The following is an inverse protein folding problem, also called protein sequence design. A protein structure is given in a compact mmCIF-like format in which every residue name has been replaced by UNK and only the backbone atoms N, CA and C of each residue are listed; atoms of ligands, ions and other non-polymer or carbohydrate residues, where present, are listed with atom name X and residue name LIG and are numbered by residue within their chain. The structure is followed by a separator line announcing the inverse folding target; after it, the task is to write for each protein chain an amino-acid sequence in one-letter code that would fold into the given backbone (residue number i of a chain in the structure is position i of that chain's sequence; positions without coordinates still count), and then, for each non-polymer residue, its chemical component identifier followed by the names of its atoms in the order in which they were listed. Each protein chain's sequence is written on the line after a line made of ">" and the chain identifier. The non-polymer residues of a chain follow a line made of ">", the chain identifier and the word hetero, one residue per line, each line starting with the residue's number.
data_IF_083355595658
#
_entry.id   IF_083355595658
#
_cell.length_a   1.000
_cell.length_b   1.000
_cell.length_c   1.000
_cell.angle_alpha   90.00
_cell.angle_beta   90.00
_cell.angle_gamma   90.00
#
_symmetry.space_group_name_H-M   'P 1'
#
loop_
_entity.id
_entity.type
_entity.pdbx_description
1 polymer ?
#
# COMPACT_ATOMS: atom_id res chain seq x y z
N UNK A 1 -54.48 74.15 37.71
CA UNK A 1 -52.88 73.92 38.18
C UNK A 1 -52.84 72.66 37.61
N UNK A 2 -52.57 72.05 36.02
CA UNK A 2 -52.03 70.70 35.66
C UNK A 2 -50.93 70.36 35.95
N UNK A 3 -50.63 68.59 36.26
CA UNK A 3 -49.53 68.19 36.24
C UNK A 3 -49.82 67.13 35.48
N UNK A 4 -49.66 66.91 34.34
CA UNK A 4 -49.76 65.85 33.76
C UNK A 4 -48.35 64.81 33.57
N UNK A 5 -48.82 63.67 34.57
CA UNK A 5 -47.74 62.39 34.17
C UNK A 5 -48.23 61.44 33.35
N UNK A 6 -47.00 61.77 32.53
CA UNK A 6 -47.02 60.95 31.46
C UNK A 6 -46.50 59.16 31.84
N UNK A 7 -47.17 58.41 31.46
CA UNK A 7 -46.70 57.07 31.43
C UNK A 7 -45.39 56.75 30.86
N UNK A 8 -44.45 55.86 31.53
CA UNK A 8 -43.08 55.01 30.02
C UNK A 8 -43.59 54.35 29.06
N UNK A 9 -43.29 54.66 28.32
CA UNK A 9 -43.35 53.87 27.07
C UNK A 9 -42.62 52.78 27.29
N UNK A 10 -43.50 51.55 26.62
CA UNK A 10 -43.06 49.89 26.73
C UNK A 10 -41.47 49.66 26.48
N UNK A 11 -40.39 49.61 27.18
CA UNK A 11 -38.95 49.24 26.52
C UNK A 11 -38.83 48.02 25.76
N UNK A 12 -40.35 47.24 25.56
CA UNK A 12 -39.99 45.85 25.09
C UNK A 12 -40.63 45.79 23.92
N UNK A 13 -40.88 46.87 22.97
CA UNK A 13 -41.30 47.15 21.45
C UNK A 13 -39.90 47.90 21.29
N UNK A 14 -38.47 48.31 21.42
CA UNK A 14 -37.70 48.44 20.98
C UNK A 14 -37.23 47.40 20.88
N UNK A 15 -36.73 46.38 21.88
CA UNK A 15 -36.09 44.71 21.51
C UNK A 15 -36.94 44.07 20.62
N UNK A 16 -37.75 44.40 20.12
CA UNK A 16 -38.49 43.11 19.11
C UNK A 16 -37.94 44.00 17.34
N UNK A 17 -37.97 44.94 17.56
CA UNK A 17 -37.76 45.95 16.42
C UNK A 17 -36.07 45.54 15.90
N UNK A 18 -35.38 45.45 16.75
CA UNK A 18 -33.85 45.30 16.57
C UNK A 18 -33.49 43.45 16.07
N UNK A 19 -34.50 42.65 17.04
CA UNK A 19 -34.30 41.38 16.58
C UNK A 19 -34.79 41.37 15.13
N UNK A 20 -35.70 41.70 14.79
CA UNK A 20 -36.43 41.68 13.53
C UNK A 20 -35.50 42.28 12.43
N UNK A 21 -34.96 43.17 12.83
CA UNK A 21 -33.53 43.96 11.34
C UNK A 21 -32.38 42.92 11.69
N UNK A 22 -32.14 42.45 12.19
CA UNK A 22 -31.19 41.28 12.75
C UNK A 22 -31.34 40.00 12.02
N UNK A 23 -32.86 39.61 11.68
CA UNK A 23 -32.89 38.43 10.65
C UNK A 23 -33.16 38.65 9.13
N UNK A 24 -32.62 39.85 8.82
CA UNK A 24 -33.21 40.10 7.63
C UNK A 24 -32.13 40.52 6.63
N UNK A 25 -30.24 39.98 7.73
CA UNK A 25 -29.13 40.35 6.79
C UNK A 25 -28.89 38.96 6.16
N UNK A 26 -29.50 37.89 5.79
CA UNK A 26 -28.99 36.83 5.41
C UNK A 26 -29.11 37.34 3.71
N UNK A 27 -28.94 37.69 2.95
CA UNK A 27 -28.73 38.22 1.56
C UNK A 27 -28.32 36.79 1.35
N UNK A 28 -28.52 35.87 0.78
CA UNK A 28 -27.90 34.41 0.23
C UNK A 28 -27.63 35.25 -0.78
N UNK A 29 -26.42 35.85 -1.43
CA UNK A 29 -25.99 35.91 -3.06
C UNK A 29 -25.62 34.55 -3.84
N UNK A 30 -26.60 34.28 -4.40
CA UNK A 30 -26.56 33.09 -5.52
C UNK A 30 -25.82 33.68 -6.44
N UNK A 31 -24.67 33.44 -6.33
CA UNK A 31 -23.66 33.37 -7.19
C UNK A 31 -24.45 32.04 -8.61
N UNK A 32 -24.71 32.14 -9.46
CA UNK A 32 -24.92 31.52 -10.55
C UNK A 32 -23.31 30.98 -10.99
N UNK A 33 -22.46 30.42 -10.68
CA UNK A 33 -21.40 29.80 -10.87
C UNK A 33 -21.93 28.12 -11.52
N UNK A 34 -22.26 28.04 -12.82
CA UNK A 34 -22.79 26.50 -13.16
C UNK A 34 -22.16 25.81 -12.41
N UNK A 35 -22.82 24.87 -11.78
CA UNK A 35 -22.15 24.09 -11.36
C UNK A 35 -22.65 22.64 -12.40
N UNK A 36 -21.57 22.25 -12.96
CA UNK A 36 -21.43 20.87 -13.10
C UNK A 36 -21.16 19.40 -12.20
N UNK A 37 -22.28 18.82 -12.00
CA UNK A 37 -22.43 17.72 -11.18
C UNK A 37 -22.65 18.42 -9.73
N UNK A 38 -23.96 18.44 -9.15
CA UNK A 38 -24.91 17.52 -8.18
C UNK A 38 -24.45 17.80 -6.54
N UNK A 39 -23.00 18.08 -5.82
CA UNK A 39 -22.52 17.81 -5.20
C UNK A 39 -22.70 18.32 -3.75
N UNK A 40 -23.89 17.67 -2.94
CA UNK A 40 -24.41 19.06 -1.71
C UNK A 40 -23.27 19.70 -1.21
N UNK A 41 -24.02 21.24 -1.04
CA UNK A 41 -22.63 21.86 -0.35
C UNK A 41 -22.18 22.01 1.41
N UNK A 42 -22.54 20.76 1.98
CA UNK A 42 -22.59 20.38 3.23
C UNK A 42 -21.95 19.26 3.75
N UNK A 43 -20.90 18.87 2.78
CA UNK A 43 -20.09 17.34 2.37
C UNK A 43 -19.26 18.03 3.53
N UNK A 44 -18.39 16.96 3.86
CA UNK A 44 -16.98 17.26 3.94
C UNK A 44 -15.89 17.59 3.19
N UNK A 45 -16.22 17.01 1.60
CA UNK A 45 -15.44 17.53 0.62
C UNK A 45 -15.99 19.05 0.24
N UNK A 46 -17.16 19.40 0.11
CA UNK A 46 -16.86 20.63 -0.20
C UNK A 46 -16.80 21.79 1.03
N UNK A 47 -16.43 21.24 2.05
CA UNK A 47 -16.08 22.27 3.13
C UNK A 47 -14.53 22.11 2.92
N UNK A 48 -14.10 21.17 2.93
CA UNK A 48 -12.43 21.10 2.04
C UNK A 48 -11.97 21.97 0.82
N UNK A 49 -13.13 22.22 -0.25
CA UNK A 49 -13.09 23.17 -1.39
C UNK A 49 -13.20 24.23 -0.86
N UNK A 50 -13.87 24.41 0.13
CA UNK A 50 -14.30 25.93 0.77
C UNK A 50 -13.48 26.47 1.08
N UNK A 51 -12.47 25.60 1.99
CA UNK A 51 -11.31 26.35 3.12
C UNK A 51 -10.39 26.28 1.89
N UNK A 52 -10.31 25.45 1.05
CA UNK A 52 -8.93 25.19 0.02
C UNK A 52 -9.09 26.53 -0.98
N UNK A 53 -10.22 27.42 -1.22
CA UNK A 53 -11.08 28.26 -1.90
C UNK A 53 -10.32 29.55 -1.46
N UNK A 54 -10.83 29.54 -0.06
CA UNK A 54 -10.11 30.88 1.15
C UNK A 54 -8.79 30.79 1.28
N UNK A 55 -8.01 29.61 1.41
CA UNK A 55 -6.57 29.79 2.06
C UNK A 55 -5.47 29.62 0.71
N UNK A 56 -6.50 29.10 -0.27
CA UNK A 56 -5.38 29.13 -1.64
C UNK A 56 -5.67 30.09 -2.94
N UNK A 57 -4.98 31.09 -2.79
CA UNK A 57 -5.61 32.17 -4.02
C UNK A 57 -4.57 31.55 -5.21
N UNK A 58 -4.35 31.02 -5.62
CA UNK A 58 -4.00 30.50 -6.86
C UNK A 58 -5.07 29.67 -7.58
N UNK A 59 -5.08 29.62 -9.56
CA UNK A 59 -5.84 29.47 -9.95
C UNK A 59 -5.38 27.92 -11.00
N UNK A 60 -4.98 27.37 -10.12
CA UNK A 60 -4.44 25.77 -9.92
C UNK A 60 -5.56 25.24 -10.11
N UNK A 61 -6.03 23.94 -11.05
CA UNK A 61 -6.68 22.40 -10.45
C UNK A 61 -6.44 22.17 -9.31
N UNK A 62 -7.65 21.91 -8.29
CA UNK A 62 -7.61 20.98 -6.90
C UNK A 62 -6.94 20.24 -7.23
N UNK A 63 -5.77 19.53 -6.40
CA UNK A 63 -5.47 18.26 -6.47
C UNK A 63 -6.53 16.92 -6.65
N UNK A 64 -6.42 16.24 -7.39
CA UNK A 64 -8.30 15.48 -7.75
C UNK A 64 -7.91 14.79 -6.42
N UNK A 65 -6.63 13.78 -6.35
CA UNK A 65 -5.94 12.96 -5.55
C UNK A 65 -6.41 13.06 -3.61
N UNK A 66 -6.50 14.63 -3.57
CA UNK A 66 -6.48 15.27 -2.17
C UNK A 66 -8.17 15.42 -2.16
N UNK A 67 -8.92 15.61 -3.56
CA UNK A 67 -10.36 15.47 -3.03
C UNK A 67 -11.11 14.12 -3.13
N UNK A 68 -10.09 13.01 -3.79
CA UNK A 68 -11.00 11.97 -3.53
C UNK A 68 -10.47 11.00 -2.60
N UNK A 69 -9.69 11.56 -1.53
CA UNK A 69 -9.47 11.19 0.25
C UNK A 69 -9.76 12.10 1.06
N UNK A 70 -10.68 13.31 0.51
CA UNK A 70 -11.79 14.11 1.50
C UNK A 70 -12.89 12.75 2.21
N UNK A 71 -13.42 12.96 3.61
CA UNK A 71 -14.20 12.50 4.32
C UNK A 71 -15.67 11.84 3.28
N UNK A 72 -16.38 10.65 2.94
CA UNK A 72 -17.40 10.64 2.51
C UNK A 72 -18.77 11.05 2.92
N UNK A 73 -18.48 11.31 4.31
CA UNK A 73 -20.07 11.47 5.48
C UNK A 73 -20.49 12.63 4.69
N UNK A 74 -22.08 11.84 3.72
CA UNK A 74 -22.62 12.56 3.37
C UNK A 74 -23.72 13.93 4.52
N UNK A 75 -24.38 14.72 3.72
CA UNK A 75 -24.88 15.54 4.94
C UNK A 75 -25.88 15.06 6.02
N UNK A 76 -26.55 14.09 5.45
CA UNK A 76 -27.31 13.34 6.33
C UNK A 76 -26.63 12.94 7.11
N UNK A 77 -25.77 12.15 7.41
CA UNK A 77 -24.95 10.93 8.39
C UNK A 77 -24.30 11.99 8.93
N UNK A 78 -23.36 12.93 8.43
CA UNK A 78 -23.00 14.22 9.04
C UNK A 78 -24.02 14.85 10.42
N UNK A 79 -24.87 14.79 9.91
CA UNK A 79 -26.27 15.75 10.99
C UNK A 79 -26.60 14.50 11.63
N UNK A 80 -27.30 13.33 11.92
CA UNK A 80 -26.78 12.19 12.55
C UNK A 80 -25.87 12.13 13.79
N UNK A 81 -24.55 12.31 13.08
CA UNK A 81 -23.23 12.01 13.80
C UNK A 81 -23.18 13.27 14.58
N UNK A 82 -23.61 14.11 14.35
CA UNK A 82 -23.40 15.45 14.79
C UNK A 82 -24.15 15.57 16.15
N UNK A 83 -25.52 15.13 15.42
CA UNK A 83 -26.55 14.82 16.92
C UNK A 83 -26.31 13.78 18.19
N UNK A 84 -25.48 12.74 17.62
CA UNK A 84 -25.22 11.58 18.63
C UNK A 84 -23.96 12.31 19.50
N UNK A 85 -23.10 13.09 18.45
CA UNK A 85 -22.10 13.53 19.00
C UNK A 85 -22.15 14.33 20.67
N UNK A 86 -23.31 15.24 20.09
CA UNK A 86 -23.84 16.70 21.22
C UNK A 86 -24.61 15.69 22.33
N UNK A 87 -25.40 14.78 22.21
CA UNK A 87 -25.98 13.59 22.83
C UNK A 87 -25.44 12.72 23.78
N UNK A 88 -23.80 13.04 23.38
CA UNK A 88 -22.58 12.05 24.34
C UNK A 88 -22.98 10.64 23.92
N UNK A 89 -23.80 10.27 23.02
CA UNK A 89 -23.96 8.70 22.68
C UNK A 89 -23.69 7.99 21.23
N UNK A 90 -22.10 9.21 20.89
CA UNK A 90 -21.12 8.84 19.58
C UNK A 90 -20.69 7.33 19.87
N UNK A 91 -19.93 7.23 21.31
CA UNK A 91 -19.14 6.01 21.51
C UNK A 91 -19.92 4.53 21.10
N UNK A 92 -21.28 4.55 21.34
CA UNK A 92 -22.13 3.32 21.24
C UNK A 92 -22.23 3.30 19.87
N UNK A 93 -21.76 4.16 18.75
CA UNK A 93 -22.22 4.38 17.38
C UNK A 93 -20.76 5.01 16.41
N UNK A 94 -19.76 4.18 17.10
CA UNK A 94 -18.27 4.62 16.95
C UNK A 94 -18.13 3.93 15.12
N UNK A 95 -18.15 2.59 15.54
CA UNK A 95 -18.43 1.88 14.61
C UNK A 95 -18.97 2.12 12.74
N UNK A 96 -19.97 2.96 13.10
CA UNK A 96 -21.12 3.02 12.36
C UNK A 96 -20.39 4.45 11.92
N UNK A 97 -19.96 5.32 12.77
CA UNK A 97 -19.27 6.76 12.42
C UNK A 97 -17.90 6.85 11.86
N UNK A 98 -17.33 5.55 12.28
CA UNK A 98 -15.85 5.50 11.59
C UNK A 98 -16.13 4.63 9.97
N UNK A 99 -17.24 3.93 9.74
CA UNK A 99 -17.55 3.55 8.44
C UNK A 99 -18.38 4.27 7.51
N UNK A 100 -18.92 5.15 7.74
CA UNK A 100 -19.96 6.45 7.13
C UNK A 100 -18.76 7.71 6.92
N UNK A 101 -17.39 7.74 8.10
CA UNK A 101 -16.67 8.94 8.27
C UNK A 101 -15.52 8.19 7.26
N UNK A 102 -14.91 7.05 6.95
CA UNK A 102 -14.22 6.74 6.10
C UNK A 102 -12.85 7.01 7.04
N UNK A 103 -13.05 6.91 8.78
CA UNK A 103 -11.63 7.24 9.78
C UNK A 103 -11.38 5.69 10.36
N UNK A 104 -10.20 6.31 10.78
CA UNK A 104 -9.66 4.96 11.75
C UNK A 104 -9.69 5.10 12.86
N UNK A 105 -10.42 3.54 12.94
CA UNK A 105 -11.01 3.70 14.62
C UNK A 105 -10.75 2.29 15.06
N UNK A 106 -9.59 1.85 15.77
CA UNK A 106 -9.14 0.83 16.61
C UNK A 106 -10.62 0.07 17.36
N UNK A 107 -11.44 -1.29 17.06
CA UNK A 107 -12.57 -1.48 17.79
C UNK A 107 -12.05 -2.80 17.97
N UNK A 108 -11.45 -3.65 19.12
CA UNK A 108 -11.44 -5.04 19.18
C UNK A 108 -12.18 -5.78 18.96
N UNK A 109 -12.05 -6.53 18.03
CA UNK A 109 -12.81 -7.11 16.65
C UNK A 109 -13.01 -8.73 17.17
N UNK A 110 -13.93 -8.97 17.80
CA UNK A 110 -13.82 -10.66 18.35
C UNK A 110 -13.91 -11.43 17.04
N UNK A 111 -12.75 -12.38 16.86
CA UNK A 111 -12.41 -13.53 16.00
C UNK A 111 -13.87 -14.32 15.51
N UNK A 112 -14.55 -13.96 14.35
CA UNK A 112 -15.53 -15.38 13.61
C UNK A 112 -15.01 -16.13 13.14
N UNK A 113 -14.71 -17.31 13.66
CA UNK A 113 -14.40 -18.43 12.48
C UNK A 113 -15.75 -19.42 11.97
N UNK A 114 -15.79 -18.77 10.37
CA UNK A 114 -16.32 -19.34 9.73
C UNK A 114 -15.57 -20.56 8.65
N UNK A 115 -16.07 -21.85 9.27
CA UNK A 115 -15.38 -23.07 8.67
C UNK A 115 -16.13 -22.87 7.93
N UNK A 116 -16.12 -22.97 6.22
CA UNK A 116 -16.50 -23.19 5.41
C UNK A 116 -16.33 -24.38 4.09
N UNK A 117 -16.90 -24.96 4.11
CA UNK A 117 -16.74 -27.03 3.72
C UNK A 117 -17.08 -26.95 2.02
N UNK A 118 -17.59 -25.55 1.31
CA UNK A 118 -17.40 -25.80 0.08
C UNK A 118 -17.01 -24.18 -0.55
N UNK A 119 -17.21 -24.43 -1.78
CA UNK A 119 -16.18 -23.81 -3.06
C UNK A 119 -16.91 -22.50 -2.84
N UNK A 120 -16.09 -21.22 -2.78
CA UNK A 120 -16.60 -20.13 -2.56
C UNK A 120 -15.93 -19.15 -3.61
N UNK A 121 -17.03 -18.24 -4.45
CA UNK A 121 -16.63 -16.75 -4.56
C UNK A 121 -17.53 -16.10 -4.85
N UNK A 122 -16.02 -14.75 -3.67
CA UNK A 122 -16.26 -13.73 -2.99
C UNK A 122 -15.93 -12.32 -4.16
N UNK A 123 -16.74 -11.86 -4.68
CA UNK A 123 -17.16 -10.75 -5.87
C UNK A 123 -16.75 -9.62 -4.63
N UNK A 124 -17.32 -9.66 -3.68
CA UNK A 124 -17.33 -7.94 -2.83
C UNK A 124 -17.91 -8.66 -1.48
N UNK A 125 -16.04 -8.50 -0.56
CA UNK A 125 -16.04 -8.84 1.40
C UNK A 125 -15.46 -7.50 1.42
N UNK A 126 -15.69 -7.42 2.53
CA UNK A 126 -14.63 -6.21 3.59
C UNK A 126 -14.70 -6.25 4.61
N UNK A 127 -13.33 -5.86 4.98
CA UNK A 127 -12.91 -6.09 6.54
C UNK A 127 -13.07 -7.23 7.51
N UNK A 128 -13.30 -8.66 7.14
CA UNK A 128 -13.61 -9.61 7.96
C UNK A 128 -11.92 -10.49 8.11
N UNK A 129 -11.78 -10.57 9.16
CA UNK A 129 -10.68 -11.74 9.31
C UNK A 129 -11.18 -12.99 9.59
N UNK A 130 -10.68 -14.19 8.72
CA UNK A 130 -10.23 -15.41 8.50
C UNK A 130 -9.11 -16.05 9.33
N UNK A 131 -9.82 -16.78 10.90
CA UNK A 131 -8.70 -17.63 11.11
C UNK A 131 -8.16 -18.69 10.33
N UNK A 132 -9.21 -19.81 9.48
CA UNK A 132 -8.71 -20.46 8.83
C UNK A 132 -9.80 -20.96 7.46
N UNK A 133 -9.32 -20.81 6.66
CA UNK A 133 -10.03 -20.58 5.24
C UNK A 133 -9.55 -22.14 4.18
N UNK A 134 -10.41 -22.54 3.74
CA UNK A 134 -10.00 -23.38 2.18
C UNK A 134 -8.72 -24.63 2.85
N UNK A 135 -8.49 -24.77 4.43
CA UNK A 135 -7.96 -26.38 5.01
C UNK A 135 -7.90 -27.45 4.84
N UNK A 136 -7.16 -28.40 4.38
CA UNK A 136 -7.51 -29.92 4.25
C UNK A 136 -8.31 -30.20 2.70
N UNK A 137 -8.92 -29.14 1.76
CA UNK A 137 -9.51 -29.57 0.88
C UNK A 137 -8.73 -30.24 0.11
N UNK A 138 -9.79 -31.36 -0.83
CA UNK A 138 -9.21 -32.29 -1.66
C UNK A 138 -9.53 -31.66 -3.06
N UNK A 139 -8.74 -31.07 -4.20
CA UNK A 139 -9.72 -30.33 -5.36
C UNK A 139 -10.12 -29.78 -4.97
N UNK A 140 -11.04 -28.40 -5.85
CA UNK A 140 -11.63 -27.66 -5.80
C UNK A 140 -11.07 -26.58 -6.33
N UNK A 141 -11.95 -25.03 -6.21
CA UNK A 141 -11.45 -23.57 -6.44
C UNK A 141 -12.16 -22.63 -5.63
N UNK A 142 -11.46 -21.59 -5.07
CA UNK A 142 -11.53 -21.15 -3.81
C UNK A 142 -11.50 -18.99 -4.62
N UNK A 143 -12.06 -18.48 -4.87
CA UNK A 143 -11.84 -17.10 -5.01
C UNK A 143 -12.06 -16.24 -4.58
N UNK A 144 -11.14 -14.87 -4.41
CA UNK A 144 -11.71 -13.40 -3.89
C UNK A 144 -11.03 -12.67 -4.95
N UNK A 145 -12.36 -11.87 -5.59
CA UNK A 145 -12.52 -10.94 -6.30
C UNK A 145 -11.81 -9.66 -5.93
N UNK A 146 -12.43 -8.64 -5.33
CA UNK A 146 -12.59 -8.02 -4.36
C UNK A 146 -12.29 -7.38 -2.61
N UNK A 147 -11.22 -8.14 -2.78
CA UNK A 147 -11.50 -8.29 -0.87
C UNK A 147 -11.25 -6.96 -0.32
N UNK A 148 -12.07 -6.02 0.55
CA UNK A 148 -11.59 -5.13 1.25
C UNK A 148 -11.60 -3.41 0.51
N UNK A 149 -12.07 -3.74 -0.86
CA UNK A 149 -11.76 -2.89 -1.60
C UNK A 149 -12.90 -1.48 -1.30
N UNK A 150 -12.20 0.11 -1.57
CA UNK A 150 -12.65 1.06 -1.65
C UNK A 150 -12.63 1.67 0.30
N UNK A 151 -12.19 0.52 0.76
CA UNK A 151 -12.46 1.12 2.17
C UNK A 151 -10.58 2.27 2.87
N UNK A 152 -11.14 3.19 3.32
CA UNK A 152 -9.83 3.85 3.82
C UNK A 152 -9.07 3.26 4.63
N UNK A 153 -9.50 2.58 5.54
CA UNK A 153 -8.76 1.88 6.91
C UNK A 153 -8.95 0.19 6.28
N UNK A 154 -8.69 -0.56 5.39
CA UNK A 154 -8.96 -2.28 5.50
C UNK A 154 -7.80 -2.89 6.29
N UNK A 155 -8.82 -3.61 7.48
CA UNK A 155 -7.86 -4.41 8.55
C UNK A 155 -8.25 -5.82 8.13
N UNK A 156 -8.94 -6.46 7.51
CA UNK A 156 -9.28 -7.92 7.22
C UNK A 156 -8.50 -8.61 7.51
N UNK A 157 -7.50 -9.75 8.35
CA UNK A 157 -6.39 -10.42 8.10
C UNK A 157 -6.95 -11.67 7.73
N UNK A 158 -6.23 -12.73 7.56
CA UNK A 158 -6.29 -14.07 6.97
C UNK A 158 -5.34 -14.65 7.78
N UNK A 159 -5.68 -15.25 8.77
CA UNK A 159 -4.30 -16.20 9.74
C UNK A 159 -3.94 -17.49 9.09
N UNK A 160 -4.22 -18.32 8.12
CA UNK A 160 -4.68 -19.26 7.28
C UNK A 160 -5.34 -19.35 6.19
N UNK A 161 -4.94 -19.72 4.96
CA UNK A 161 -5.47 -19.84 4.02
C UNK A 161 -5.21 -21.22 2.97
N UNK A 162 -6.21 -21.93 2.49
CA UNK A 162 -5.43 -23.35 1.87
C UNK A 162 -4.21 -24.21 2.81
N UNK A 163 -4.33 -24.30 4.11
CA UNK A 163 -3.32 -24.86 4.58
C UNK A 163 -3.81 -26.47 4.18
N UNK A 164 -2.77 -27.18 4.07
CA UNK A 164 -2.91 -29.05 4.29
C UNK A 164 -3.82 -29.14 2.99
N UNK A 165 -3.87 -28.46 2.17
CA UNK A 165 -5.32 -28.99 1.05
C UNK A 165 -4.09 -29.59 0.05
N UNK A 166 -4.99 -30.00 -0.92
CA UNK A 166 -4.46 -31.11 -1.87
C UNK A 166 -5.17 -31.00 -3.66
N UNK A 167 -4.62 -30.58 -4.47
CA UNK A 167 -4.86 -30.15 -5.71
C UNK A 167 -6.19 -29.24 -5.41
N UNK A 168 -5.76 -28.42 -4.76
CA UNK A 168 -7.06 -27.55 -4.60
C UNK A 168 -6.41 -25.77 -5.47
N UNK A 169 -7.14 -25.26 -5.83
CA UNK A 169 -6.91 -23.91 -6.56
C UNK A 169 -7.22 -22.37 -6.11
N UNK A 170 -6.31 -21.48 -5.30
CA UNK A 170 -6.67 -20.61 -4.74
C UNK A 170 -6.66 -19.59 -5.72
N UNK A 171 -7.61 -18.58 -5.92
CA UNK A 171 -7.22 -17.25 -7.01
C UNK A 171 -7.83 -15.79 -5.86
N UNK A 172 -6.91 -15.23 -6.13
CA UNK A 172 -6.66 -13.51 -5.05
C UNK A 172 -6.43 -12.60 -6.16
N UNK A 173 -7.82 -12.21 -6.37
CA UNK A 173 -7.66 -10.94 -7.49
C UNK A 173 -6.85 -9.59 -6.81
N UNK A 174 -7.55 -9.35 -5.55
CA UNK A 174 -7.15 -7.67 -5.09
C UNK A 174 -7.67 -8.12 -3.55
N UNK A 175 -6.74 -7.27 -2.91
CA UNK A 175 -6.75 -7.15 -1.56
C UNK A 175 -6.62 -5.95 -1.44
N UNK A 176 -7.95 -5.05 -0.53
CA UNK A 176 -7.41 -3.66 0.25
C UNK A 176 -6.79 -2.42 -1.00
N UNK A 177 -7.48 -2.73 -2.10
CA UNK A 177 -7.46 -1.35 -3.31
C UNK A 177 -7.82 -0.22 -2.58
N UNK A 178 -7.21 1.10 -3.45
CA UNK A 178 -8.33 2.82 -3.10
C UNK A 178 -7.86 2.94 -1.77
N UNK A 179 -7.38 1.76 -0.87
CA UNK A 179 -7.07 2.42 0.81
C UNK A 179 -6.73 3.68 0.95
N UNK A 180 -6.43 3.93 2.17
CA UNK A 180 -5.26 5.53 2.62
C UNK A 180 -4.49 4.59 3.42
N UNK A 181 -4.71 3.85 4.68
CA UNK A 181 -3.57 2.91 5.09
C UNK A 181 -4.29 1.72 5.36
N UNK A 182 -3.74 0.44 5.30
CA UNK A 182 -4.12 -0.64 5.15
C UNK A 182 -3.50 -1.24 6.40
N UNK A 183 -3.94 -2.37 7.24
CA UNK A 183 -3.82 -2.65 8.39
C UNK A 183 -3.76 -4.16 8.41
N UNK A 184 -4.37 -5.11 7.02
CA UNK A 184 -4.86 -6.10 7.65
C UNK A 184 -3.27 -7.16 6.75
N UNK A 185 -3.34 -8.33 7.48
CA UNK A 185 -2.31 -9.03 7.05
C UNK A 185 -2.58 -10.66 6.57
N UNK A 186 -1.50 -11.43 5.80
CA UNK A 186 -1.68 -12.64 5.64
C UNK A 186 -0.50 -13.44 6.15
N UNK A 187 -1.21 -14.17 7.27
CA UNK A 187 -0.21 -15.08 7.88
C UNK A 187 0.29 -16.34 7.48
N UNK A 188 -0.46 -17.05 6.79
CA UNK A 188 -0.55 -18.23 5.82
C UNK A 188 -1.25 -18.41 5.06
N UNK A 189 -0.55 -18.87 3.83
CA UNK A 189 -1.12 -19.15 2.67
C UNK A 189 -0.66 -20.59 2.13
N UNK A 190 -1.63 -21.71 1.74
CA UNK A 190 -0.95 -22.95 0.91
C UNK A 190 0.04 -23.55 1.63
N UNK A 191 0.26 -23.51 2.74
CA UNK A 191 1.35 -24.03 3.95
C UNK A 191 0.62 -25.80 3.93
N UNK A 192 1.52 -26.10 3.65
CA UNK A 192 1.90 -27.93 3.32
C UNK A 192 0.71 -28.76 2.25
N UNK A 193 0.13 -27.63 1.02
CA UNK A 193 -0.65 -28.23 -0.19
C UNK A 193 0.22 -28.77 -0.81
N UNK A 194 -0.43 -30.24 -1.20
CA UNK A 194 0.46 -31.23 -2.07
C UNK A 194 -0.68 -30.86 -3.75
N UNK A 195 0.20 -30.00 -4.68
CA UNK A 195 -0.46 -30.32 -5.90
C UNK A 195 -1.41 -29.28 -6.00
N UNK A 196 -2.18 -28.59 -7.12
CA UNK A 196 -2.67 -27.59 -6.90
C UNK A 196 -2.15 -26.05 -7.43
N UNK A 197 -2.86 -25.41 -7.34
CA UNK A 197 -2.03 -24.09 -7.55
C UNK A 197 -2.48 -22.69 -6.65
N UNK A 198 -1.80 -21.79 -6.51
CA UNK A 198 -2.53 -20.62 -5.72
C UNK A 198 -1.99 -18.96 -6.67
N UNK A 199 -3.09 -18.69 -7.11
CA UNK A 199 -2.75 -17.24 -7.66
C UNK A 199 -3.46 -16.12 -7.01
N UNK A 200 -2.30 -15.06 -6.81
CA UNK A 200 -2.73 -13.73 -5.80
C UNK A 200 -2.43 -12.42 -6.60
N UNK A 201 -2.66 -11.69 -7.20
CA UNK A 201 -2.99 -10.74 -8.42
C UNK A 201 -2.68 -9.17 -7.47
N UNK A 202 -3.14 -8.67 -6.79
CA UNK A 202 -2.57 -7.76 -5.94
C UNK A 202 -3.02 -7.40 -4.80
N UNK A 203 -2.42 -7.45 -4.07
CA UNK A 203 -2.13 -6.78 -2.63
C UNK A 203 -1.96 -5.09 -2.38
N UNK A 204 -2.92 -4.43 -1.76
CA UNK A 204 -2.74 -3.42 -1.23
C UNK A 204 -2.44 -2.03 -2.52
N UNK A 205 -2.99 -2.35 -3.78
CA UNK A 205 -2.81 -1.74 -4.88
C UNK A 205 -3.53 0.18 -4.60
N UNK A 206 -2.33 0.90 -4.67
CA UNK A 206 -3.45 2.31 -5.17
C UNK A 206 -3.48 2.71 -3.59
N UNK A 207 -2.85 2.27 -2.40
CA UNK A 207 -3.26 2.32 -1.05
C UNK A 207 -1.48 3.41 -0.70
N UNK A 208 -2.49 4.34 -0.19
CA UNK A 208 -0.94 5.37 0.21
C UNK A 208 -0.29 4.88 1.45
N UNK A 209 -0.71 4.23 2.43
CA UNK A 209 0.37 3.81 3.49
C UNK A 209 0.35 2.08 3.80
N UNK A 210 0.44 1.30 3.00
CA UNK A 210 0.67 0.10 2.92
C UNK A 210 0.99 -0.57 3.83
N UNK A 211 0.53 -1.17 4.90
CA UNK A 211 1.68 -2.02 5.80
C UNK A 211 1.34 -3.97 5.53
N UNK A 212 1.82 -4.21 4.61
CA UNK A 212 1.91 -5.57 4.25
C UNK A 212 2.75 -6.32 5.25
N UNK A 213 2.27 -7.85 6.08
CA UNK A 213 2.99 -8.32 6.70
C UNK A 213 2.52 -9.91 5.81
N UNK A 214 3.59 -10.86 4.98
CA UNK A 214 2.83 -12.22 4.79
C UNK A 214 3.97 -12.64 5.30
N UNK A 215 3.42 -13.80 6.17
CA UNK A 215 4.45 -14.53 7.50
C UNK A 215 4.74 -15.67 6.76
N UNK A 216 4.06 -16.81 5.94
CA UNK A 216 4.10 -17.44 5.32
C UNK A 216 3.74 -18.73 4.05
N UNK A 217 4.29 -18.78 3.02
CA UNK A 217 3.59 -18.79 1.98
C UNK A 217 4.27 -20.38 1.21
N UNK A 218 3.51 -21.29 1.41
CA UNK A 218 3.61 -22.78 1.03
C UNK A 218 4.89 -23.35 1.79
N UNK A 219 4.88 -23.01 3.33
CA UNK A 219 5.93 -24.17 3.71
C UNK A 219 5.60 -25.39 3.24
N UNK A 220 6.89 -26.04 3.52
CA UNK A 220 6.53 -27.48 3.10
C UNK A 220 5.35 -28.22 2.48
N UNK A 221 5.16 -27.02 1.27
CA UNK A 221 4.43 -27.19 0.13
C UNK A 221 5.19 -28.78 -1.22
N UNK A 222 4.55 -29.17 -1.62
CA UNK A 222 4.77 -30.33 -2.67
C UNK A 222 4.39 -30.01 -4.17
N UNK A 223 5.31 -29.64 -5.09
CA UNK A 223 4.40 -29.79 -6.51
C UNK A 223 3.30 -28.40 -6.69
N UNK A 224 2.91 -27.75 -5.44
CA UNK A 224 1.87 -26.57 -5.64
C UNK A 224 2.60 -25.16 -6.13
N UNK A 225 1.93 -25.16 -7.14
CA UNK A 225 2.87 -23.94 -8.05
C UNK A 225 2.21 -22.49 -7.39
N UNK A 226 3.00 -21.01 -7.57
CA UNK A 226 2.80 -20.02 -6.59
C UNK A 226 2.76 -18.87 -7.86
N UNK A 227 2.01 -17.99 -7.98
CA UNK A 227 2.04 -17.02 -8.86
C UNK A 227 1.42 -15.53 -8.45
N UNK A 228 2.19 -14.52 -7.95
CA UNK A 228 2.09 -13.31 -7.59
C UNK A 228 2.72 -12.09 -8.35
N UNK A 229 1.18 -11.33 -8.94
CA UNK A 229 1.57 -10.29 -10.02
C UNK A 229 2.03 -8.89 -9.44
N UNK A 230 1.09 -8.62 -8.36
CA UNK A 230 2.06 -7.28 -7.88
C UNK A 230 1.58 -7.03 -6.02
N UNK A 231 2.34 -6.48 -5.71
CA UNK A 231 2.31 -6.01 -3.99
C UNK A 231 2.64 -4.33 -4.25
N UNK A 232 1.79 -3.64 -3.76
CA UNK A 232 1.57 -2.31 -3.72
C UNK A 232 2.19 -1.68 -4.87
N UNK A 233 1.02 -0.62 -5.20
CA UNK A 233 1.82 0.05 -6.45
C UNK A 233 1.18 1.78 -6.63
N UNK A 234 1.89 1.97 -6.75
CA UNK A 234 1.15 3.61 -6.65
C UNK A 234 1.28 4.28 -5.36
N UNK A 235 2.01 3.96 -4.59
CA UNK A 235 2.14 3.87 -3.10
C UNK A 235 3.29 4.78 -2.33
N UNK A 236 2.62 6.28 -1.43
CA UNK A 236 3.31 7.15 -0.80
C UNK A 236 4.24 6.60 0.08
N UNK A 237 4.07 5.80 1.07
CA UNK A 237 5.02 5.16 1.80
C UNK A 237 4.54 4.15 2.40
N UNK A 238 5.71 3.24 3.26
CA UNK A 238 5.06 1.91 3.53
C UNK A 238 6.16 0.97 4.00
N UNK A 239 5.48 -0.01 4.35
CA UNK A 239 6.60 -1.42 4.78
C UNK A 239 6.06 -2.65 4.40
N UNK A 240 6.80 -3.84 4.12
CA UNK A 240 6.07 -5.04 3.35
C UNK A 240 7.20 -5.86 4.06
N UNK A 241 6.69 -6.97 4.69
CA UNK A 241 7.28 -7.97 4.98
C UNK A 241 7.18 -8.93 4.63
N UNK A 242 8.05 -9.92 4.19
CA UNK A 242 7.83 -11.68 3.12
C UNK A 242 8.80 -12.47 4.05
N UNK A 243 8.11 -13.27 4.72
CA UNK A 243 8.75 -14.44 5.15
C UNK A 243 8.35 -15.67 5.17
N UNK A 244 9.53 -16.47 4.66
CA UNK A 244 9.38 -18.41 4.60
C UNK A 244 8.82 -18.65 2.98
N UNK A 245 8.87 -18.46 2.71
CA UNK A 245 7.96 -18.36 0.74
C UNK A 245 9.05 -19.89 0.61
N UNK A 246 7.88 -20.55 -0.02
CA UNK A 246 8.54 -22.04 -0.30
C UNK A 246 9.25 -22.89 0.64
N UNK A 247 9.84 -22.73 1.76
CA UNK A 247 10.63 -23.36 2.70
C UNK A 247 10.53 -24.36 3.04
N UNK A 248 10.79 -25.24 2.92
CA UNK A 248 11.01 -27.00 2.97
C UNK A 248 10.15 -27.32 1.72
N UNK A 249 9.57 -26.51 0.99
CA UNK A 249 8.95 -27.25 -0.59
C UNK A 249 9.55 -28.08 -1.20
N UNK A 250 9.05 -28.92 -2.32
CA UNK A 250 9.52 -29.70 -3.20
C UNK A 250 9.27 -29.19 -4.53
N UNK A 251 9.76 -28.99 -5.60
CA UNK A 251 9.10 -28.08 -6.39
C UNK A 251 8.03 -27.47 -6.34
N UNK A 252 7.90 -26.15 -5.34
CA UNK A 252 6.71 -25.27 -5.37
C UNK A 252 7.01 -24.19 -6.35
N UNK A 253 7.67 -23.62 -7.45
CA UNK A 253 7.90 -22.97 -8.23
C UNK A 253 7.06 -22.03 -7.96
N UNK A 254 7.68 -20.44 -7.58
CA UNK A 254 7.23 -19.33 -7.21
C UNK A 254 7.63 -17.98 -8.15
N UNK A 255 6.50 -17.24 -8.89
CA UNK A 255 6.62 -16.64 -10.07
C UNK A 255 6.38 -15.21 -9.02
N UNK A 256 7.27 -13.88 -8.91
CA UNK A 256 6.59 -12.63 -8.72
C UNK A 256 7.28 -11.54 -9.65
N UNK A 257 6.23 -11.15 -10.34
CA UNK A 257 6.15 -10.39 -11.12
C UNK A 257 6.39 -8.65 -11.13
N UNK A 258 5.99 -7.81 -9.88
CA UNK A 258 6.62 -6.52 -9.52
C UNK A 258 6.14 -6.28 -7.80
N UNK A 259 7.02 -5.56 -7.20
CA UNK A 259 6.70 -4.92 -5.79
C UNK A 259 6.93 -3.36 -5.60
N UNK A 260 6.00 -2.80 -5.19
CA UNK A 260 6.34 -1.21 -5.19
C UNK A 260 6.28 -0.62 -6.31
N UNK A 261 5.79 -0.73 -7.47
CA UNK A 261 5.74 0.22 -8.74
C UNK A 261 5.54 1.28 -8.81
N UNK A 262 6.09 2.77 -9.27
CA UNK A 262 5.59 3.93 -9.55
C UNK A 262 5.47 4.23 -7.94
N UNK A 263 5.98 3.76 -7.15
CA UNK A 263 5.90 4.38 -4.99
C UNK A 263 6.76 5.00 -4.72
N UNK A 264 6.61 6.03 -3.38
CA UNK A 264 7.67 7.02 -2.88
C UNK A 264 8.52 6.48 -1.96
N UNK A 265 8.26 6.09 -0.83
CA UNK A 265 9.52 5.70 -0.21
C UNK A 265 8.63 4.15 0.60
N UNK A 266 8.80 3.29 -0.16
CA UNK A 266 8.31 1.74 0.39
C UNK A 266 9.88 1.05 0.94
N UNK A 267 9.77 0.72 1.85
CA UNK A 267 10.74 -0.35 2.82
C UNK A 267 10.21 -1.81 2.49
N UNK A 268 10.89 -2.72 1.78
CA UNK A 268 10.72 -3.82 1.58
C UNK A 268 11.52 -5.09 1.88
N UNK A 269 11.35 -6.15 3.23
CA UNK A 269 11.89 -7.38 3.51
C UNK A 269 11.40 -8.31 3.44
N UNK A 270 12.66 -9.43 2.59
CA UNK A 270 12.08 -10.72 1.90
C UNK A 270 13.31 -11.74 2.55
N UNK A 271 12.82 -12.55 3.40
CA UNK A 271 13.55 -13.30 4.34
C UNK A 271 13.24 -14.91 4.09
N UNK A 272 14.32 -15.62 4.24
CA UNK A 272 13.74 -17.07 3.90
C UNK A 272 12.97 -17.87 2.79
N UNK A 273 13.49 -17.45 1.42
CA UNK A 273 12.77 -17.80 0.29
C UNK A 273 13.63 -19.27 -0.10
N UNK A 274 12.87 -20.24 -0.55
CA UNK A 274 13.07 -21.56 -0.80
C UNK A 274 14.25 -22.25 -0.09
N UNK A 275 14.41 -21.09 1.80
CA UNK A 275 14.97 -22.19 2.56
C UNK A 275 14.74 -23.60 2.82
N UNK A 276 15.82 -24.75 2.54
CA UNK A 276 15.49 -26.25 2.75
C UNK A 276 14.86 -26.90 1.81
N UNK A 277 14.48 -26.04 0.41
CA UNK A 277 14.00 -26.70 -0.09
C UNK A 277 14.48 -27.16 -1.58
N UNK A 278 13.68 -28.19 -2.18
CA UNK A 278 14.19 -29.19 -2.92
C UNK A 278 13.06 -28.81 -4.23
N UNK A 279 14.22 -28.74 -5.53
CA UNK A 279 14.12 -28.26 -7.02
C UNK A 279 12.80 -26.95 -7.40
N UNK A 280 13.70 -26.21 -6.51
CA UNK A 280 12.84 -24.73 -6.85
C UNK A 280 13.07 -24.30 -7.95
N UNK A 281 12.46 -23.45 -8.55
CA UNK A 281 12.60 -22.45 -9.55
C UNK A 281 11.66 -21.12 -9.88
N UNK A 282 12.30 -20.40 -8.83
CA UNK A 282 11.48 -19.08 -8.80
C UNK A 282 12.39 -18.04 -9.30
N UNK A 283 11.06 -16.95 -9.87
CA UNK A 283 11.66 -16.29 -10.72
C UNK A 283 10.71 -14.38 -10.57
N UNK A 284 12.02 -13.40 -10.39
CA UNK A 284 11.43 -12.51 -9.78
C UNK A 284 11.68 -11.45 -11.30
N UNK A 285 10.82 -10.57 -11.34
CA UNK A 285 10.50 -10.20 -12.68
C UNK A 285 11.39 -8.09 -12.54
N UNK A 286 10.58 -7.60 -11.30
CA UNK A 286 10.79 -6.25 -11.00
C UNK A 286 10.61 -5.91 -9.67
N UNK A 287 11.85 -5.00 -9.07
CA UNK A 287 11.28 -4.09 -8.11
C UNK A 287 11.55 -2.89 -7.91
N UNK A 288 10.45 -1.90 -7.40
CA UNK A 288 10.61 -0.94 -7.34
C UNK A 288 10.92 -0.08 -8.20
N UNK A 289 9.97 -0.48 -9.87
CA UNK A 289 10.21 0.10 -11.14
C UNK A 289 9.89 1.66 -10.87
N UNK A 290 10.43 2.50 -11.82
CA UNK A 290 10.04 4.17 -11.38
C UNK A 290 9.64 4.95 -9.95
N UNK A 291 10.29 4.28 -9.17
CA UNK A 291 10.35 4.46 -7.48
C UNK A 291 10.90 5.62 -7.10
N UNK A 292 10.96 6.03 -6.79
CA UNK A 292 11.62 7.53 -5.46
C UNK A 292 12.53 7.25 -4.91
N UNK A 293 12.28 6.74 -4.03
CA UNK A 293 13.25 6.24 -2.55
C UNK A 293 13.33 4.92 -2.15
N UNK A 294 13.21 3.76 -3.09
CA UNK A 294 12.65 2.28 -2.73
C UNK A 294 13.79 1.93 -1.44
N UNK A 295 13.32 1.10 -0.58
CA UNK A 295 14.77 0.94 0.28
C UNK A 295 14.58 -0.86 0.59
N UNK A 296 15.56 -1.77 -0.28
CA UNK A 296 15.06 -3.34 -0.26
C UNK A 296 15.84 -4.44 0.72
N UNK A 297 15.64 -5.01 1.17
CA UNK A 297 16.24 -6.02 2.16
C UNK A 297 16.17 -7.60 1.90
N UNK A 298 17.00 -8.06 1.53
CA UNK A 298 17.29 -9.17 0.90
C UNK A 298 17.52 -10.14 1.87
N UNK A 299 17.45 -11.01 2.82
CA UNK A 299 17.82 -11.63 3.73
C UNK A 299 18.09 -12.82 3.42
N UNK A 300 17.64 -13.70 2.73
CA UNK A 300 17.82 -15.02 2.64
C UNK A 300 17.17 -15.41 1.14
N UNK A 301 17.76 -15.86 0.55
CA UNK A 301 17.68 -17.02 -0.29
C UNK A 301 18.10 -18.54 -0.84
N UNK A 302 17.35 -19.08 -0.89
CA UNK A 302 18.10 -20.81 -1.27
C UNK A 302 18.90 -21.29 -0.45
N UNK A 303 18.80 -21.04 0.82
CA UNK A 303 19.45 -20.94 2.21
C UNK A 303 19.61 -23.28 2.20
N UNK A 304 20.58 -23.41 2.45
CA UNK A 304 20.30 -24.89 2.39
C UNK A 304 19.69 -25.64 1.22
N UNK A 305 19.15 -25.39 0.31
CA UNK A 305 18.31 -25.69 -0.82
C UNK A 305 18.92 -26.58 -1.75
N UNK A 306 18.74 -27.23 -2.06
CA UNK A 306 18.80 -28.18 -3.53
C UNK A 306 18.32 -28.22 -4.46
N UNK A 307 19.68 -28.16 -5.78
CA UNK A 307 18.68 -27.57 -7.34
C UNK A 307 17.97 -26.06 -7.45
N UNK A 308 18.11 -25.86 -6.78
CA UNK A 308 17.47 -24.20 -6.37
C UNK A 308 17.56 -23.94 -7.75
N UNK A 309 16.70 -23.32 -8.10
CA UNK A 309 16.61 -21.73 -9.52
C UNK A 309 16.35 -20.96 -9.18
N UNK A 310 16.87 -19.78 -9.22
CA UNK A 310 16.42 -18.78 -8.81
C UNK A 310 17.15 -16.98 -9.68
N UNK A 311 16.02 -16.75 -10.49
CA UNK A 311 16.15 -15.62 -11.54
C UNK A 311 15.46 -14.38 -11.34
N UNK A 312 16.72 -13.18 -10.98
CA UNK A 312 15.99 -11.49 -10.11
C UNK A 312 16.49 -11.08 -11.36
N UNK A 313 15.11 -10.00 -12.35
CA UNK A 313 15.25 -9.64 -13.57
C UNK A 313 15.79 -7.94 -13.25
N UNK A 314 15.13 -7.57 -12.63
CA UNK A 314 14.79 -5.95 -12.42
C UNK A 314 15.08 -5.38 -11.23
N UNK A 315 15.71 -4.46 -10.55
CA UNK A 315 15.83 -4.18 -9.43
C UNK A 315 15.95 -2.28 -9.35
N UNK A 316 15.17 -1.77 -9.21
CA UNK A 316 15.41 0.04 -9.17
C UNK A 316 15.56 0.56 -10.58
N UNK A 317 14.50 -0.29 -11.39
CA UNK A 317 15.08 0.46 -12.69
C UNK A 317 14.17 1.72 -12.99
N UNK A 318 14.70 2.65 -13.49
CA UNK A 318 13.98 4.18 -13.54
C UNK A 318 13.80 4.46 -12.32
N UNK A 319 14.12 3.99 -10.99
CA UNK A 319 13.89 4.72 -9.86
C UNK A 319 15.35 5.98 -9.50
N UNK A 320 14.85 6.98 -8.74
CA UNK A 320 15.47 8.44 -8.33
C UNK A 320 16.39 8.05 -7.73
N UNK A 321 16.59 7.14 -6.45
CA UNK A 321 17.40 6.92 -5.77
C UNK A 321 17.14 5.81 -5.40
N UNK A 322 17.53 5.46 -3.95
CA UNK A 322 16.87 3.83 -3.02
C UNK A 322 18.69 3.49 -2.72
N UNK A 323 18.01 2.12 -2.13
CA UNK A 323 19.02 1.16 -1.81
C UNK A 323 18.42 -0.05 -1.15
N UNK A 324 19.39 -1.27 -2.28
CA UNK A 324 19.13 -2.40 -2.21
C UNK A 324 20.53 -3.27 -1.16
N UNK A 325 19.57 -4.22 -0.38
CA UNK A 325 20.48 -5.27 0.38
C UNK A 325 20.70 -6.76 -0.17
N UNK A 326 21.79 -7.41 -0.50
CA UNK A 326 21.24 -8.51 -0.58
C UNK A 326 22.10 -9.20 0.61
N UNK A 327 21.82 -9.94 1.03
CA UNK A 327 22.38 -10.55 2.11
C UNK A 327 23.17 -11.80 2.18
N UNK A 328 22.24 -13.53 1.54
CA UNK A 328 22.49 -14.43 1.60
C UNK A 328 21.85 -15.28 0.72
N UNK A 329 22.80 -15.77 -0.74
CA UNK A 329 21.71 -16.71 -1.81
C UNK A 329 22.86 -18.05 -2.18
N UNK A 330 21.94 -18.55 -2.43
CA UNK A 330 22.43 -20.07 -2.43
C UNK A 330 24.05 -20.54 -1.35
N UNK A 331 23.25 -19.89 0.18
CA UNK A 331 24.46 -20.23 0.63
C UNK A 331 24.28 -21.55 1.37
N UNK A 332 25.44 -22.35 1.33
CA UNK A 332 25.15 -23.80 2.07
C UNK A 332 24.56 -24.61 1.40
N UNK A 333 24.10 -24.49 0.24
CA UNK A 333 23.23 -25.14 -1.32
C UNK A 333 23.97 -25.89 -1.76
N UNK A 334 22.85 -27.22 -2.20
CA UNK A 334 23.52 -27.74 -3.35
C UNK A 334 23.09 -27.88 -4.86
N UNK A 335 23.88 -27.43 -5.82
CA UNK A 335 23.23 -27.31 -7.35
C UNK A 335 22.79 -25.98 -7.75
N UNK A 336 22.47 -25.15 -6.78
CA UNK A 336 22.08 -24.35 -6.65
C UNK A 336 21.97 -23.08 -7.90
N UNK A 337 21.55 -22.21 -8.55
CA UNK A 337 21.90 -21.81 -9.83
C UNK A 337 21.09 -20.07 -9.19
N UNK A 338 21.84 -19.29 -9.51
CA UNK A 338 21.49 -17.93 -8.69
C UNK A 338 21.40 -16.81 -10.30
N UNK A 339 20.49 -16.25 -10.71
CA UNK A 339 21.35 -14.83 -12.04
C UNK A 339 20.62 -13.76 -11.39
N UNK A 340 21.42 -12.80 -11.01
CA UNK A 340 20.94 -11.52 -11.16
C UNK A 340 21.27 -10.45 -12.22
N UNK A 341 20.32 -10.27 -12.57
CA UNK A 341 20.23 -9.23 -14.60
C UNK A 341 20.54 -7.81 -14.48
N UNK A 342 19.46 -7.00 -13.55
CA UNK A 342 19.87 -5.47 -13.78
C UNK A 342 19.61 -5.10 -12.06
N UNK A 343 20.43 -4.51 -12.01
CA UNK A 343 20.37 -3.25 -10.28
C UNK A 343 20.60 -2.19 -10.08
N UNK A 344 20.39 -1.31 -9.78
CA UNK A 344 20.86 0.11 -9.75
C UNK A 344 20.99 0.72 -11.33
N UNK A 345 20.07 0.85 -12.16
CA UNK A 345 19.61 1.30 -13.17
C UNK A 345 18.81 2.88 -13.16
N UNK A 346 19.34 3.52 -12.03
CA UNK A 346 18.49 4.23 -11.29
C UNK A 346 18.95 5.63 -12.20
N UNK A 347 17.98 7.07 -11.41
CA UNK A 347 18.74 8.42 -12.32
C UNK A 347 19.45 8.55 -11.37
N UNK A 348 19.80 8.63 -10.03
CA UNK A 348 20.62 9.56 -9.15
C UNK A 348 21.51 7.60 -8.77
N UNK A 349 22.51 7.93 -8.50
CA UNK A 349 23.35 7.31 -7.79
C UNK A 349 22.83 6.09 -6.37
N UNK A 350 22.08 5.06 -6.04
CA UNK A 350 21.65 4.47 -4.84
C UNK A 350 23.01 3.62 -4.61
N UNK A 351 22.30 2.64 -3.69
CA UNK A 351 23.50 1.92 -2.72
C UNK A 351 23.13 0.51 -2.86
N UNK A 352 23.45 -0.26 -3.53
CA UNK A 352 24.07 -1.75 -3.88
C UNK A 352 24.59 -2.81 -2.31
N UNK A 353 24.29 -3.38 -1.68
CA UNK A 353 25.31 -4.46 -1.27
C UNK A 353 24.95 -5.76 -1.13
N UNK A 354 25.97 -6.60 -1.37
CA UNK A 354 26.18 -7.92 -1.90
C UNK A 354 26.64 -8.99 -0.71
N UNK A 355 26.35 -9.58 -0.15
CA UNK A 355 27.16 -10.83 0.34
C UNK A 355 26.34 -11.85 0.49
N UNK A 356 27.49 -12.99 1.01
CA UNK A 356 26.75 -14.29 0.97
C UNK A 356 26.66 -15.38 0.04
N UNK A 357 27.05 -15.31 -1.24
CA UNK A 357 26.82 -15.73 -2.27
C UNK A 357 27.43 -16.87 -2.60
N UNK A 358 26.57 -18.50 -2.84
CA UNK A 358 27.25 -19.63 -2.72
C UNK A 358 28.04 -19.84 -1.44
N UNK A 359 28.36 -19.23 -0.41
CA UNK A 359 29.12 -19.57 0.43
C UNK A 359 28.65 -21.17 1.36
N UNK A 360 29.94 -21.70 1.40
CA UNK A 360 29.65 -23.17 1.76
C UNK A 360 28.66 -23.85 0.90
N UNK A 361 28.21 -23.76 -0.32
CA UNK A 361 27.94 -24.34 -1.43
C UNK A 361 28.50 -25.50 -2.15
N UNK A 362 27.56 -26.26 -2.91
CA UNK A 362 28.54 -27.64 -3.68
C UNK A 362 27.76 -27.30 -5.37
N UNK A 363 28.76 -27.30 -5.88
CA UNK A 363 28.14 -27.20 -7.69
C UNK A 363 26.96 -26.38 -7.91
N UNK A 364 27.42 -24.76 -6.98
CA UNK A 364 26.40 -23.57 -7.36
C UNK A 364 26.99 -22.55 -8.26
N UNK A 365 25.92 -21.66 -8.93
CA UNK A 365 26.26 -21.03 -9.85
C UNK A 365 25.56 -19.72 -9.57
N UNK A 366 26.17 -18.76 -9.50
CA UNK A 366 26.12 -17.27 -8.91
C UNK A 366 26.38 -16.40 -10.48
N UNK A 367 25.25 -15.26 -11.17
CA UNK A 367 25.39 -14.57 -12.25
C UNK A 367 25.58 -13.26 -12.09
N UNK A 368 26.03 -12.46 -12.54
CA UNK A 368 25.83 -11.01 -12.09
C UNK A 368 26.15 -10.17 -13.74
N UNK A 369 24.72 -9.98 -14.15
CA UNK A 369 24.87 -9.51 -15.72
C UNK A 369 25.14 -7.94 -15.53
N UNK A 370 24.31 -7.22 -15.23
CA UNK A 370 24.90 -5.85 -14.88
C UNK A 370 24.23 -5.14 -13.80
N UNK A 371 25.39 -4.09 -13.54
CA UNK A 371 25.22 -3.45 -11.98
C UNK A 371 25.99 -2.15 -12.32
N UNK A 372 24.93 -1.40 -10.90
CA UNK A 372 25.40 0.40 -10.71
C UNK A 372 26.32 0.97 -10.36
N UNK A 373 26.68 2.02 -10.21
CA UNK A 373 27.96 2.55 -9.75
C UNK A 373 28.44 2.08 -8.54
N UNK A 374 27.68 2.36 -7.70
CA UNK A 374 27.93 2.70 -5.95
C UNK A 374 27.52 0.79 -5.46
N UNK A 375 28.51 -0.08 -5.63
CA UNK A 375 27.95 -1.46 -5.21
C UNK A 375 28.93 -2.08 -4.11
N UNK A 376 28.51 -3.08 -3.36
CA UNK A 376 29.83 -3.65 -2.55
C UNK A 376 29.35 -4.85 -2.38
N UNK A 377 30.96 -5.93 -2.99
CA UNK A 377 30.21 -7.51 -2.93
C UNK A 377 31.04 -7.78 -1.89
N UNK A 378 30.59 -8.97 -1.13
CA UNK A 378 31.56 -9.25 0.57
C UNK A 378 31.33 -10.96 0.59
N UNK A 379 32.13 -11.83 1.37
CA UNK A 379 31.85 -12.91 1.87
C UNK A 379 31.45 -14.08 1.13
N UNK A 380 31.79 -13.97 -0.83
CA UNK A 380 31.36 -14.43 -1.84
C UNK A 380 32.19 -15.69 -1.78
N UNK A 381 31.60 -16.97 -2.12
CA UNK A 381 32.63 -18.50 -2.86
C UNK A 381 33.33 -17.62 -3.77
N UNK A 382 33.97 -18.10 -4.45
CA UNK A 382 34.70 -17.47 -5.69
C UNK A 382 34.32 -18.51 -6.88
N UNK A 383 34.64 -20.28 -6.36
CA UNK A 383 34.10 -21.03 -7.15
C UNK A 383 32.66 -20.65 -7.90
N UNK A 384 32.23 -20.90 -9.31
CA UNK A 384 30.87 -20.23 -9.53
C UNK A 384 30.34 -19.01 -10.18
N UNK A 385 31.25 -18.39 -9.26
CA UNK A 385 30.56 -16.58 -9.41
C UNK A 385 30.61 -16.08 -10.37
N UNK A 386 30.15 -15.67 -11.24
CA UNK A 386 29.76 -15.11 -12.96
C UNK A 386 29.77 -13.48 -12.70
N UNK A 387 31.14 -12.65 -13.22
CA UNK A 387 30.10 -11.03 -13.66
C UNK A 387 30.35 -10.52 -15.20
N UNK A 388 29.48 -10.58 -15.89
CA UNK A 388 29.64 -9.90 -17.17
C UNK A 388 29.65 -8.58 -17.59
N UNK A 389 29.14 -7.85 -16.90
CA UNK A 389 28.50 -6.36 -17.39
C UNK A 389 29.17 -5.38 -16.52
N UNK A 390 29.48 -4.31 -16.49
CA UNK A 390 29.43 -2.74 -15.55
C UNK A 390 29.15 -2.06 -15.99
N UNK A 391 27.72 -1.72 -16.05
CA UNK A 391 27.33 -0.39 -16.67
C UNK A 391 27.77 1.07 -15.98
N UNK A 392 28.35 1.47 -16.33
CA UNK A 392 29.04 2.72 -16.34
C UNK A 392 27.74 3.79 -16.63
N UNK A 393 27.33 4.59 -15.95
CA UNK A 393 26.37 5.42 -15.84
C UNK A 393 26.63 6.53 -16.97
N UNK A 394 26.79 6.02 -18.14
CA UNK A 394 26.99 7.05 -19.39
C UNK A 394 25.29 7.39 -20.06
N UNK A 395 25.84 8.83 -19.75
CA UNK A 395 24.34 9.40 -20.10
C UNK A 395 24.24 9.49 -21.33
N UNK A 396 24.44 8.80 -21.91
CA UNK A 396 24.20 8.41 -23.68
C UNK A 396 23.65 6.91 -24.23
N UNK A 397 24.01 5.76 -22.96
CA UNK A 397 23.62 4.51 -23.73
C UNK A 397 22.00 4.76 -24.40
N UNK A 398 21.81 4.27 -25.80
CA UNK A 398 20.85 3.57 -26.52
C UNK A 398 20.64 2.59 -25.82
N UNK A 399 19.44 2.47 -25.70
CA UNK A 399 18.74 1.75 -25.19
C UNK A 399 18.64 0.82 -26.22
N UNK A 400 19.55 -0.63 -25.88
CA UNK A 400 19.61 -1.39 -26.92
C UNK A 400 18.30 -2.68 -26.74
N UNK A 401 17.53 -2.49 -27.31
CA UNK A 401 16.26 -3.31 -27.85
C UNK A 401 16.39 -4.66 -26.66
N UNK A 402 16.14 -5.10 -25.65
CA UNK A 402 15.21 -6.05 -24.88
C UNK A 402 13.45 -5.77 -24.94
N UNK A 403 12.87 -6.26 -25.61
CA UNK A 403 11.40 -5.87 -26.63
C UNK A 403 10.34 -5.38 -25.86
N UNK A 404 10.74 -3.92 -26.28
CA UNK A 404 9.30 -3.03 -26.00
C UNK A 404 9.00 -2.98 -25.18
N UNK A 405 9.12 -1.65 -24.36
CA UNK A 405 8.37 -0.40 -23.77
C UNK A 405 9.35 0.95 -24.13
N UNK A 406 9.04 2.01 -25.28
CA UNK A 406 10.33 2.82 -25.02
C UNK A 406 9.18 3.82 -23.90
N UNK A 407 10.00 3.86 -22.47
CA UNK A 407 9.42 4.84 -22.05
C UNK A 407 9.63 6.58 -22.42
N UNK A 408 9.21 6.74 -23.99
CA UNK A 408 9.14 8.27 -23.86
C UNK A 408 8.06 8.80 -22.30
N UNK A 409 8.43 9.37 -21.36
CA UNK A 409 7.62 9.86 -19.89
C UNK A 409 8.00 10.73 -19.39
N UNK A 410 8.15 11.97 -19.79
CA UNK A 410 7.82 13.53 -18.73
C UNK A 410 7.47 12.31 -17.34
N UNK A 411 7.72 12.32 -15.95
CA UNK A 411 6.91 12.26 -15.27
C UNK A 411 5.76 12.89 -15.04
N UNK A 412 4.77 12.09 -14.71
CA UNK A 412 3.23 13.10 -14.91
C UNK A 412 3.11 14.12 -13.93
N UNK A 413 2.75 15.04 -14.13
CA UNK A 413 2.66 16.25 -12.96
C UNK A 413 1.28 15.88 -12.01
N UNK A 414 1.90 15.83 -10.48
CA UNK A 414 1.14 15.43 -9.59
C UNK A 414 0.95 14.06 -9.09
N UNK A 415 1.66 12.62 -10.07
CA UNK A 415 2.44 11.23 -9.46
C UNK A 415 2.90 12.11 -8.37
N UNK A 416 4.46 12.24 -8.31
CA UNK A 416 5.03 12.68 -7.10
C UNK A 416 5.21 14.32 -6.54
N UNK A 417 5.16 14.55 -5.57
CA UNK A 417 5.65 15.93 -4.68
C UNK A 417 7.44 15.89 -4.64
N UNK A 418 7.61 16.98 -5.25
CA UNK A 418 9.07 17.36 -5.11
C UNK A 418 9.40 17.88 -3.39
N UNK A 419 10.28 17.33 -2.46
CA UNK A 419 10.55 18.49 -1.38
C UNK A 419 10.68 19.70 -1.81
N UNK A 420 11.18 20.36 -2.22
CA UNK A 420 11.07 21.74 -2.73
C UNK A 420 9.99 22.22 -2.70
N UNK A 421 9.01 21.30 -3.46
CA UNK A 421 7.65 21.60 -3.21
C UNK A 421 6.76 21.72 -1.92
N UNK A 422 7.20 21.94 -1.21
CA UNK A 422 6.48 21.49 0.06
C UNK A 422 6.88 23.13 0.80
N UNK A 423 5.88 23.44 1.93
CA UNK A 423 5.72 24.34 2.78
C UNK A 423 5.07 23.62 3.70
N UNK A 424 6.09 24.26 4.76
CA UNK A 424 5.57 23.92 6.50
C UNK A 424 4.20 24.56 6.75
N UNK A 425 3.16 23.67 7.31
CA UNK A 425 1.99 24.06 7.41
C UNK A 425 2.01 24.29 9.02
N UNK A 426 0.95 25.02 9.46
CA UNK A 426 0.70 25.36 11.26
C UNK A 426 -0.28 23.65 11.78
N UNK A 427 1.02 23.82 13.03
CA UNK A 427 0.00 22.80 13.75
C UNK A 427 -1.54 22.98 14.31
N UNK A 428 -2.08 22.04 13.90
CA UNK A 428 -3.61 21.83 14.44
C UNK A 428 -3.29 21.24 15.75
N UNK A 429 -3.90 21.72 16.53
CA UNK A 429 -4.18 20.85 18.04
C UNK A 429 -5.75 20.68 18.32
N UNK A 430 -5.95 18.90 18.20
CA UNK A 430 -7.22 18.42 17.82
C UNK A 430 -7.36 17.88 19.75
N UNK A 431 -7.98 18.86 20.47
CA UNK A 431 -8.90 18.32 21.53
C UNK A 431 -9.26 16.51 21.72
N UNK A 432 -8.79 15.92 22.35
CA UNK A 432 -9.00 14.38 22.53
C UNK A 432 -9.13 14.75 24.41
N UNK A 433 -10.54 14.35 25.00
CA UNK A 433 -10.14 14.57 26.50
C UNK A 433 -9.20 13.12 26.94
N UNK A 434 -7.97 13.96 27.44
CA UNK A 434 -6.87 13.46 27.83
C UNK A 434 -5.39 13.68 27.20
N UNK A 435 -5.27 13.32 25.92
CA UNK A 435 -3.90 13.52 25.32
C UNK A 435 -3.85 14.60 24.14
N UNK A 436 -3.21 15.72 24.55
CA UNK A 436 -2.73 16.51 23.09
C UNK A 436 -1.52 15.57 22.50
N UNK A 437 -2.56 15.47 21.09
CA UNK A 437 -1.90 15.02 19.48
C UNK A 437 -2.08 16.16 18.92
N UNK A 438 -0.78 16.63 18.47
CA UNK A 438 -0.32 17.73 17.57
C UNK A 438 0.25 16.71 16.30
N UNK A 439 -0.38 17.56 15.37
CA UNK A 439 -0.16 16.83 13.74
C UNK A 439 -0.20 17.87 13.14
N UNK A 440 1.05 18.13 12.35
CA UNK A 440 1.99 18.58 11.71
C UNK A 440 1.54 18.62 9.94
N UNK A 441 0.96 19.59 9.49
CA UNK A 441 0.43 19.42 8.07
C UNK A 441 1.59 19.99 7.36
N UNK A 442 2.12 19.48 6.16
CA UNK A 442 2.41 20.16 4.71
C UNK A 442 2.07 20.49 4.03
N UNK A 443 1.94 21.52 3.60
CA UNK A 443 1.34 21.88 1.87
C UNK A 443 2.26 21.99 1.19
N UNK A 444 1.83 22.11 -0.05
CA UNK A 444 2.48 22.50 -1.52
C UNK A 444 3.05 23.67 -2.07
N UNK A 445 3.91 23.89 -1.97
CA UNK A 445 3.93 24.96 -2.84
C UNK A 445 5.16 24.50 -4.11
N UNK A 446 4.40 25.25 -5.65
CA UNK A 446 4.83 25.40 -6.65
C UNK A 446 5.99 25.49 -7.27
N UNK A 447 6.83 24.87 -8.04
CA UNK A 447 8.34 25.51 -8.85
C UNK A 447 8.06 26.78 -9.16
N UNK A 448 9.28 27.91 -9.17
CA UNK A 448 8.74 29.08 -9.57
C UNK A 448 8.64 29.26 -11.34
N UNK A 449 8.54 29.54 -12.24
CA UNK A 449 8.08 29.98 -13.34
C UNK A 449 9.64 30.84 -14.13
#
# INVERSE_FOLDING_TARGET
>A
METMHTPPLPTTILFVFFLYLSFTSFNVCFAEGKSSTGDNPFTAKASLIRYWNKQISNKLPKPSFLLSKASPLNAVDSAVLTKLATQNALSSHLSSFCASANLFCVFDSASTSEKQVKDANFALYSNRGFANYGDSRIGGVDSFKNYSDGLNMPSGSFRRYSGDSTGHHEEFTSYARDGNVATGTFSGYGSGATGGSGEFTNYDPLVNVPHLEFTTYDPNGSNHKLTFAAYTDDTNSGTESFTSYGKKGKNVPAEFTSYGENSNIIGSTFTSYGQLANGQNDSFKAYDHSSNNPHNSFKSYSLGGNAATDAFSNYRDGANVGDDSFQSYARSSNSAKVNFANYGRTFNVGNDTFKEYGKGSTDTSVGFKIYGLNYTFKDYERKGVTFSEYSRASSNSTATTASGISVNRWVESGKFFRESMLKEGNVMVVFAPGHRLQITIFLLSSPGA
#
